data_IF_462707021064
#
_entry.id   IF_462707021064
#
_cell.length_a   1.000
_cell.length_b   1.000
_cell.length_c   1.000
_cell.angle_alpha   90.00
_cell.angle_beta   90.00
_cell.angle_gamma   90.00
#
_symmetry.space_group_name_H-M   'P 1'
#
loop_
_entity.id
_entity.type
_entity.pdbx_description
1 polymer ?
#
# COMPACT_ATOMS: atom_id res chain seq x y z
N UNK A 1 -20.25 -22.95 1.06
CA UNK A 1 -19.66 -21.89 0.68
C UNK A 1 -18.61 -22.14 -0.22
N UNK A 2 -18.62 -21.83 -1.39
CA UNK A 2 -17.44 -21.87 -2.29
C UNK A 2 -15.92 -20.62 -1.57
N UNK A 3 -15.11 -20.98 -1.37
CA UNK A 3 -14.01 -19.95 -1.05
C UNK A 3 -13.27 -19.82 -2.83
N UNK A 4 -13.79 -18.80 -3.51
CA UNK A 4 -13.53 -18.99 -4.53
C UNK A 4 -11.70 -18.44 -4.51
N UNK A 5 -10.62 -18.75 -4.30
CA UNK A 5 -9.30 -18.56 -4.74
C UNK A 5 -9.67 -17.29 -5.68
N UNK A 6 -9.58 -15.73 -4.97
CA UNK A 6 -9.08 -14.69 -5.57
C UNK A 6 -7.81 -14.60 -4.95
N UNK A 7 -6.65 -15.24 -5.73
CA UNK A 7 -5.48 -15.06 -5.97
C UNK A 7 -4.76 -13.20 -6.03
N UNK A 8 -5.36 -12.28 -5.55
CA UNK A 8 -4.99 -11.15 -5.14
C UNK A 8 -4.00 -11.08 -4.70
N UNK A 9 -3.28 -10.94 -5.04
CA UNK A 9 -1.10 -10.51 -4.73
C UNK A 9 -1.54 -8.98 -3.93
N UNK A 10 -1.94 -8.95 -2.91
CA UNK A 10 -2.20 -7.38 -2.62
C UNK A 10 -0.78 -7.27 -1.79
N UNK A 11 -0.58 -5.95 -1.42
CA UNK A 11 0.77 -5.50 -0.79
C UNK A 11 0.25 -4.14 0.24
N UNK A 12 1.76 -3.87 1.08
CA UNK A 12 1.19 -2.70 2.02
C UNK A 12 2.73 -2.76 2.03
N UNK A 13 3.39 -0.99 2.68
CA UNK A 13 4.26 -0.62 3.47
C UNK A 13 4.86 -0.58 4.45
N UNK A 14 5.28 -0.71 5.36
CA UNK A 14 5.88 -0.88 6.52
C UNK A 14 6.89 0.03 6.41
N UNK A 15 6.88 0.78 7.98
CA UNK A 15 7.57 1.58 7.93
C UNK A 15 8.81 1.01 9.48
N UNK A 16 9.95 0.78 9.24
CA UNK A 16 11.06 0.32 10.49
C UNK A 16 12.27 1.64 10.63
N UNK A 17 11.84 2.30 11.97
CA UNK A 17 12.55 3.46 11.97
C UNK A 17 12.67 4.38 10.87
N UNK A 18 13.33 5.09 10.35
CA UNK A 18 13.83 6.00 9.33
C UNK A 18 13.72 5.21 7.67
N UNK A 19 13.41 4.28 7.52
CA UNK A 19 13.00 3.29 6.67
C UNK A 19 11.41 2.94 6.46
N UNK A 20 11.34 3.00 4.79
CA UNK A 20 10.20 1.77 4.13
C UNK A 20 10.50 0.94 3.42
N UNK A 21 9.80 -0.17 3.88
CA UNK A 21 9.52 -1.42 2.95
C UNK A 21 8.17 -1.81 2.03
N UNK A 22 8.25 -2.46 1.30
CA UNK A 22 7.09 -3.24 0.40
C UNK A 22 6.89 -4.12 1.20
N UNK A 23 5.93 -4.91 1.44
CA UNK A 23 5.20 -6.06 2.52
C UNK A 23 4.37 -6.67 1.30
N UNK A 24 4.21 -8.58 1.44
CA UNK A 24 3.51 -8.76 0.74
C UNK A 24 2.36 -9.36 1.52
N UNK A 25 1.35 -8.24 1.58
CA UNK A 25 0.41 -8.16 2.78
C UNK A 25 -0.82 -7.79 2.15
N UNK A 26 -2.08 -9.20 2.75
CA UNK A 26 -2.85 -9.25 2.10
C UNK A 26 -4.23 -7.46 2.31
N UNK A 27 -3.73 -6.45 2.45
CA UNK A 27 -4.62 -5.33 3.02
C UNK A 27 -4.41 -3.62 2.79
N UNK A 28 -3.23 -3.52 2.13
CA UNK A 28 -3.50 -2.42 1.83
C UNK A 28 -3.53 -1.40 0.29
N UNK A 29 -3.52 -2.39 -0.85
CA UNK A 29 -2.47 -2.04 -2.10
C UNK A 29 -2.90 -2.96 -3.02
N UNK A 30 -4.42 -2.77 -3.96
CA UNK A 30 -4.80 -3.75 -5.31
C UNK A 30 -3.66 -3.95 -5.74
N UNK A 31 -2.45 -3.45 -6.10
CA UNK A 31 -1.17 -3.31 -6.88
C UNK A 31 0.34 -3.05 -6.01
N UNK A 32 1.30 -3.95 -6.64
CA UNK A 32 2.89 -3.52 -6.53
C UNK A 32 2.99 -2.33 -7.06
N UNK A 33 2.37 -1.98 -8.17
CA UNK A 33 3.24 -0.15 -8.97
C UNK A 33 2.19 0.54 -7.94
N UNK A 34 1.41 0.62 -7.24
CA UNK A 34 0.86 1.34 -6.48
C UNK A 34 1.23 1.52 -5.30
N UNK A 35 1.93 1.05 -4.54
CA UNK A 35 2.54 0.93 -2.97
C UNK A 35 3.97 1.02 -3.39
N UNK A 36 4.94 0.74 -4.45
CA UNK A 36 6.05 1.47 -5.22
C UNK A 36 5.65 2.53 -5.39
N UNK A 37 4.72 3.09 -5.95
CA UNK A 37 4.81 4.88 -5.99
C UNK A 37 4.72 5.74 -5.05
N UNK A 38 3.86 5.27 -4.13
CA UNK A 38 3.42 5.68 -2.70
C UNK A 38 4.76 5.71 -1.67
N UNK A 39 5.76 4.64 -2.02
CA UNK A 39 6.87 4.21 -1.08
C UNK A 39 7.80 5.66 -1.69
N UNK A 40 7.83 5.82 -3.22
CA UNK A 40 8.65 7.03 -3.54
C UNK A 40 8.34 8.15 -3.03
N UNK A 41 7.10 8.53 -3.24
CA UNK A 41 6.82 9.33 -2.51
C UNK A 41 6.64 9.90 -1.09
N UNK A 42 6.79 8.96 -0.29
CA UNK A 42 7.17 8.62 1.22
C UNK A 42 8.48 9.50 1.12
N UNK A 43 9.19 8.30 0.68
CA UNK A 43 10.67 8.12 0.93
C UNK A 43 11.18 9.95 0.35
N UNK A 44 10.65 10.14 -0.64
CA UNK A 44 11.39 11.31 -1.36
C UNK A 44 10.82 12.92 -0.32
N UNK A 45 9.45 12.46 0.53
CA UNK A 45 8.95 13.59 0.79
C UNK A 45 7.73 14.20 0.56
N UNK A 46 7.44 13.69 -1.15
CA UNK A 46 6.60 14.39 -1.93
C UNK A 46 5.49 14.61 -1.18
N UNK A 47 4.77 13.29 -0.24
CA UNK A 47 3.53 12.82 0.46
C UNK A 47 3.78 12.51 1.96
N UNK A 48 3.40 12.57 2.94
CA UNK A 48 2.49 12.70 3.86
C UNK A 48 2.23 11.02 3.84
N UNK A 49 2.70 10.31 5.50
CA UNK A 49 1.73 9.44 5.99
C UNK A 49 0.32 9.32 5.40
N UNK A 50 -0.38 10.32 6.29
CA UNK A 50 -1.58 10.80 5.82
C UNK A 50 -2.07 10.68 4.80
N UNK A 51 -1.72 11.52 3.82
CA UNK A 51 -1.89 11.86 2.32
C UNK A 51 -2.23 10.43 2.08
N UNK A 52 -1.19 9.61 1.71
CA UNK A 52 -1.30 8.07 1.24
C UNK A 52 -2.61 7.83 1.56
N UNK A 53 -2.50 7.34 2.98
CA UNK A 53 -4.09 7.03 3.78
C UNK A 53 -5.20 7.11 2.85
N UNK A 54 -5.20 8.75 3.24
CA UNK A 54 -6.35 9.11 2.57
C UNK A 54 -6.78 8.81 1.29
N UNK A 55 -5.95 9.05 0.34
CA UNK A 55 -5.92 8.45 -1.21
C UNK A 55 -6.53 6.90 -1.82
N UNK A 56 -6.26 6.32 -0.44
CA UNK A 56 -6.73 4.96 -0.47
C UNK A 56 -8.26 4.75 0.48
N UNK A 57 -8.33 5.72 1.06
CA UNK A 57 -9.58 5.36 1.93
C UNK A 57 -10.61 6.23 1.00
N UNK A 58 -10.39 7.48 0.03
CA UNK A 58 -10.82 7.49 -1.60
C UNK A 58 -11.38 6.87 -2.63
N UNK A 59 -10.41 5.99 -2.60
CA UNK A 59 -10.41 4.73 -3.47
C UNK A 59 -11.29 3.54 -3.37
N UNK A 60 -11.55 3.41 -2.50
CA UNK A 60 -12.93 2.22 -1.70
C UNK A 60 -14.16 2.50 -2.26
N UNK A 61 -14.66 3.19 -2.80
CA UNK A 61 -16.11 3.29 -3.45
C UNK A 61 -16.26 2.96 -4.61
#
# INVERSE_FOLDING_TARGET
MKIENRSGKEYSIQKDGSQYKITRTIKNYDSFENAKNDLIDLASGRKTEEQVQEEKKSNLH
#
